data_IF_581907176282
#
_entry.id   IF_581907176282
#
_cell.length_a   1.000
_cell.length_b   1.000
_cell.length_c   1.000
_cell.angle_alpha   90.00
_cell.angle_beta   90.00
_cell.angle_gamma   90.00
#
_symmetry.space_group_name_H-M   'P 1'
#
loop_
_entity.id
_entity.type
_entity.pdbx_description
1 polymer ?
#
# COMPACT_ATOMS: atom_id res chain seq x y z
N UNK A 1 24.94 17.71 19.12
CA UNK A 1 23.94 16.61 18.32
C UNK A 1 23.15 16.64 19.61
N UNK A 2 21.44 16.96 19.71
CA UNK A 2 20.71 16.67 20.36
C UNK A 2 20.53 14.71 20.81
N UNK A 3 20.82 14.30 22.12
CA UNK A 3 21.10 13.38 21.81
C UNK A 3 18.99 12.72 22.14
N UNK A 4 18.26 13.73 21.88
CA UNK A 4 16.71 12.77 21.70
C UNK A 4 16.70 12.73 20.06
N UNK A 5 17.43 13.30 19.19
CA UNK A 5 17.34 12.99 17.70
C UNK A 5 18.00 11.54 17.14
N UNK A 6 18.54 11.03 18.03
CA UNK A 6 19.68 10.14 17.48
C UNK A 6 19.07 8.80 18.04
N UNK A 7 17.43 8.76 18.74
CA UNK A 7 17.15 7.26 18.79
C UNK A 7 16.80 6.14 18.25
N UNK A 8 16.89 6.07 16.68
CA UNK A 8 16.77 5.31 15.98
C UNK A 8 18.09 4.34 15.54
N UNK A 9 19.61 5.54 16.67
CA UNK A 9 20.99 4.47 16.21
C UNK A 9 20.67 3.70 17.82
N UNK A 10 20.14 4.14 18.62
CA UNK A 10 20.95 3.91 20.04
C UNK A 10 20.26 3.15 21.07
N UNK A 11 18.52 3.31 20.93
CA UNK A 11 17.65 2.75 21.43
C UNK A 11 17.45 0.97 21.23
N UNK A 12 17.70 0.16 21.97
CA UNK A 12 17.28 -1.34 21.94
C UNK A 12 16.59 -1.47 20.68
N UNK A 13 16.36 -2.19 19.73
CA UNK A 13 15.95 -2.49 18.43
C UNK A 13 14.73 -3.50 18.26
N UNK A 14 14.42 -3.92 19.52
CA UNK A 14 13.17 -4.54 19.86
C UNK A 14 12.25 -3.77 20.17
N UNK A 15 12.78 -2.72 21.31
CA UNK A 15 11.73 -1.71 21.80
C UNK A 15 11.57 -1.20 20.89
N UNK A 16 12.14 -0.17 20.04
CA UNK A 16 12.27 0.64 18.79
C UNK A 16 11.28 0.08 17.60
N UNK A 17 11.83 -1.06 17.26
CA UNK A 17 10.51 -1.71 16.22
C UNK A 17 8.89 -1.63 16.94
N UNK A 18 9.04 -2.02 18.09
CA UNK A 18 7.19 -2.12 18.75
C UNK A 18 7.19 -0.50 18.80
N UNK A 19 7.92 -0.04 19.03
CA UNK A 19 7.08 1.15 19.02
C UNK A 19 6.60 2.19 17.83
N UNK A 20 7.53 1.71 16.78
CA UNK A 20 7.02 2.13 14.90
C UNK A 20 5.99 1.14 14.29
N UNK A 21 6.33 -0.25 14.83
CA UNK A 21 5.76 -1.16 14.42
C UNK A 21 3.72 -1.06 14.70
N UNK A 22 3.59 -1.18 16.18
CA UNK A 22 1.90 -0.90 16.73
C UNK A 22 1.61 0.38 15.57
N UNK A 23 1.90 1.86 16.01
CA UNK A 23 1.31 2.95 15.33
C UNK A 23 1.36 2.59 13.88
N UNK A 24 2.19 2.30 13.32
CA UNK A 24 2.13 2.09 11.36
C UNK A 24 1.11 0.87 11.15
N UNK A 25 0.50 -0.32 12.01
CA UNK A 25 -0.61 -1.70 11.53
C UNK A 25 -1.80 -0.74 12.44
N UNK A 26 -1.49 0.08 13.12
CA UNK A 26 -2.98 1.21 13.64
C UNK A 26 -3.54 1.85 12.70
N UNK A 27 -2.51 2.48 11.76
CA UNK A 27 -2.75 3.93 10.95
C UNK A 27 -3.36 2.61 9.72
N UNK A 28 -3.24 1.24 9.59
CA UNK A 28 -3.35 0.85 8.43
C UNK A 28 -4.78 -0.05 8.36
N UNK A 29 -5.17 0.34 9.61
CA UNK A 29 -6.46 -0.55 10.30
C UNK A 29 -7.30 0.43 10.27
N UNK A 30 -7.05 1.61 10.71
CA UNK A 30 -7.36 2.81 11.00
C UNK A 30 -8.42 2.82 9.34
N UNK A 31 -7.38 2.82 8.17
CA UNK A 31 -7.52 3.37 7.03
C UNK A 31 -8.34 2.53 5.86
N UNK A 32 -8.51 1.23 6.81
CA UNK A 32 -9.49 0.26 6.03
C UNK A 32 -11.01 0.29 6.64
N UNK A 33 -11.00 0.93 7.79
CA UNK A 33 -11.44 0.47 8.46
C UNK A 33 -13.11 1.77 8.09
N UNK A 34 -11.96 2.87 8.01
CA UNK A 34 -12.73 4.15 7.01
C UNK A 34 -13.15 4.11 5.83
N UNK A 35 -12.87 3.50 5.39
CA UNK A 35 -12.92 3.18 3.57
C UNK A 35 -14.21 2.32 3.80
N UNK A 36 -14.25 1.28 4.41
CA UNK A 36 -15.53 0.44 4.49
C UNK A 36 -16.83 1.22 5.38
N UNK A 37 -16.63 2.41 6.35
CA UNK A 37 -17.68 3.05 6.73
C UNK A 37 -18.33 3.92 5.71
N UNK A 38 -17.22 4.84 4.62
CA UNK A 38 -17.39 5.75 3.93
C UNK A 38 -18.37 5.07 2.51
N UNK A 39 -18.07 3.16 2.14
CA UNK A 39 -19.02 3.04 1.42
C UNK A 39 -20.30 2.41 1.76
N UNK A 40 -20.66 1.94 3.10
CA UNK A 40 -21.73 2.00 3.87
C UNK A 40 -22.59 2.94 4.10
N UNK A 41 -22.13 4.45 4.30
CA UNK A 41 -22.69 5.80 3.83
C UNK A 41 -22.99 5.96 2.39
N UNK A 42 -22.05 5.82 1.45
CA UNK A 42 -22.46 5.93 0.03
C UNK A 42 -23.36 4.90 -0.63
N UNK A 43 -23.73 3.39 0.02
CA UNK A 43 -24.74 2.32 0.24
C UNK A 43 -26.41 3.21 0.18
N UNK A 44 -26.57 3.84 1.51
CA UNK A 44 -27.61 4.70 1.76
C UNK A 44 -28.21 5.55 1.20
N UNK A 45 -27.39 6.15 0.33
CA UNK A 45 -27.97 6.80 -0.08
C UNK A 45 -29.49 6.33 -0.74
N UNK A 46 -30.18 7.71 -0.46
CA UNK A 46 -31.98 7.21 -0.78
C UNK A 46 -32.52 7.01 -1.96
N UNK A 47 -32.45 6.27 -2.78
CA UNK A 47 -33.06 6.07 -4.09
C UNK A 47 -32.09 5.03 -5.12
N UNK A 48 -30.91 5.89 -4.94
CA UNK A 48 -29.67 5.27 -5.92
C UNK A 48 -28.50 4.49 -5.20
N UNK A 49 -28.61 4.07 -3.56
CA UNK A 49 -27.23 3.42 -3.04
C UNK A 49 -26.60 2.69 -3.83
N UNK A 50 -27.61 1.73 -4.55
CA UNK A 50 -26.73 0.62 -5.60
C UNK A 50 -25.84 1.16 -6.71
N UNK A 51 -26.42 2.13 -7.44
CA UNK A 51 -25.79 2.37 -8.34
C UNK A 51 -24.82 3.33 -7.75
N UNK A 52 -24.79 3.91 -6.94
CA UNK A 52 -23.83 5.11 -6.27
C UNK A 52 -22.56 4.50 -6.07
N UNK A 53 -23.03 3.57 -5.53
CA UNK A 53 -21.82 2.69 -4.52
C UNK A 53 -21.24 1.70 -5.51
N UNK A 54 -22.22 1.31 -6.45
CA UNK A 54 -21.44 0.38 -7.95
C UNK A 54 -20.33 1.55 -8.83
N UNK A 55 -21.20 3.16 -8.78
CA UNK A 55 -20.14 4.31 -9.19
C UNK A 55 -18.94 4.25 -8.87
N UNK A 56 -18.93 4.40 -7.23
CA UNK A 56 -17.44 4.72 -6.71
C UNK A 56 -16.64 3.80 -6.48
N UNK A 57 -17.14 2.47 -6.94
CA UNK A 57 -16.29 1.13 -7.07
C UNK A 57 -15.74 1.04 -7.88
N UNK A 58 -16.16 1.78 -8.70
CA UNK A 58 -15.83 2.03 -10.57
C UNK A 58 -14.44 2.66 -10.45
N UNK A 59 -14.56 3.61 -9.60
CA UNK A 59 -13.71 4.85 -9.52
C UNK A 59 -12.01 3.96 -9.06
N UNK A 60 -12.08 3.28 -8.03
CA UNK A 60 -10.92 2.46 -7.40
C UNK A 60 -9.62 1.94 -7.74
N UNK A 61 -9.64 1.57 -9.24
CA UNK A 61 -8.63 1.44 -9.48
C UNK A 61 -8.17 2.91 -10.28
N UNK A 62 -8.72 4.25 -10.42
CA UNK A 62 -8.01 5.33 -10.99
C UNK A 62 -7.49 5.85 -9.23
N UNK A 63 -8.03 5.60 -8.17
CA UNK A 63 -7.69 6.16 -6.68
C UNK A 63 -6.26 5.13 -6.35
N UNK A 64 -6.02 4.01 -6.76
CA UNK A 64 -5.08 3.51 -6.59
C UNK A 64 -4.18 3.32 -7.06
N UNK A 65 -4.10 4.17 -9.02
CA UNK A 65 -2.76 4.45 -9.68
C UNK A 65 -2.63 6.12 -8.95
N UNK A 66 -3.42 7.01 -8.71
CA UNK A 66 -2.99 8.05 -7.65
C UNK A 66 -2.27 7.29 -6.43
N UNK A 67 -2.42 6.86 -5.58
CA UNK A 67 -1.92 6.47 -4.31
C UNK A 67 -0.77 5.81 -4.98
N UNK A 68 -0.28 5.23 -5.72
CA UNK A 68 0.25 4.35 -6.31
C UNK A 68 1.51 5.23 -6.61
N UNK A 69 1.17 6.93 -7.72
CA UNK A 69 2.42 7.99 -7.74
C UNK A 69 2.52 8.59 -6.50
N UNK A 70 1.93 8.41 -5.51
CA UNK A 70 2.44 8.87 -3.91
C UNK A 70 3.37 8.10 -3.28
N UNK A 71 3.13 7.01 -3.40
CA UNK A 71 3.90 5.55 -2.93
C UNK A 71 5.52 5.94 -3.60
N UNK A 72 5.25 6.04 -5.02
CA UNK A 72 6.30 5.86 -5.93
C UNK A 72 7.62 7.24 -5.54
N UNK A 73 7.44 8.10 -4.59
CA UNK A 73 8.06 9.34 -4.53
C UNK A 73 8.20 9.34 -3.01
N UNK A 74 7.22 9.33 -2.38
CA UNK A 74 7.40 8.91 -0.89
C UNK A 74 7.96 7.89 -0.39
N UNK A 75 7.72 6.47 -1.11
CA UNK A 75 8.45 4.67 -0.75
C UNK A 75 9.73 5.03 -1.04
N UNK A 76 10.17 5.40 -2.07
CA UNK A 76 11.68 5.62 -2.72
C UNK A 76 12.25 6.79 -1.87
N UNK A 77 12.04 8.18 -1.71
CA UNK A 77 12.46 9.39 -1.07
C UNK A 77 12.60 9.49 0.62
N UNK A 78 11.75 8.31 1.56
CA UNK A 78 11.73 8.27 2.65
C UNK A 78 12.84 7.32 2.88
N UNK A 79 13.28 6.04 2.65
CA UNK A 79 14.43 5.39 2.40
C UNK A 79 15.63 5.82 2.56
N UNK A 80 15.45 6.44 1.16
CA UNK A 80 17.01 7.42 1.09
C UNK A 80 17.52 8.45 2.35
N UNK A 81 15.99 8.92 2.52
CA UNK A 81 16.23 10.17 3.08
C UNK A 81 16.92 9.90 5.10
N UNK A 82 16.48 8.51 4.93
CA UNK A 82 16.47 7.68 6.38
C UNK A 82 18.48 7.33 6.58
N UNK A 83 18.83 6.68 5.24
CA UNK A 83 20.26 6.40 5.23
C UNK A 83 21.31 7.58 5.50
N UNK A 84 20.50 8.96 4.58
CA UNK A 84 21.25 10.15 4.61
C UNK A 84 21.79 10.45 5.99
N UNK A 85 20.31 10.09 7.03
CA UNK A 85 20.13 10.88 8.28
C UNK A 85 21.18 9.63 9.39
N UNK A 86 21.58 8.78 8.91
CA UNK A 86 21.83 7.85 9.48
C UNK A 86 23.83 7.97 9.40
N UNK A 87 23.79 8.30 7.94
CA UNK A 87 25.50 8.76 7.94
C UNK A 87 25.97 10.75 8.26
N UNK A 88 25.16 10.84 9.00
CA UNK A 88 24.85 12.39 9.75
C UNK A 88 24.79 13.23 8.69
N UNK A 89 24.20 13.35 7.65
CA UNK A 89 23.99 14.07 5.80
C UNK A 89 22.73 14.19 6.32
N UNK A 90 22.25 15.49 7.00
CA UNK A 90 20.84 16.05 7.31
C UNK A 90 20.76 16.84 6.25
N UNK A 91 21.83 17.50 5.71
CA UNK A 91 21.57 18.65 4.26
C UNK A 91 21.00 17.59 3.18
N UNK A 92 21.70 16.56 2.39
CA UNK A 92 21.48 15.72 2.12
C UNK A 92 19.88 15.35 2.10
N UNK A 93 19.74 14.81 3.41
CA UNK A 93 18.12 14.31 3.82
C UNK A 93 17.15 15.21 3.77
N UNK A 94 17.40 16.73 4.17
CA UNK A 94 16.51 17.73 3.90
C UNK A 94 16.27 18.29 2.09
N UNK A 95 17.38 18.30 1.51
CA UNK A 95 17.21 18.07 -0.23
C UNK A 95 16.08 17.33 -0.38
N UNK A 96 16.45 15.77 -0.35
CA UNK A 96 15.66 14.33 -0.47
C UNK A 96 13.91 14.57 -0.10
N UNK A 97 13.98 15.40 0.92
CA UNK A 97 12.49 15.44 1.07
C UNK A 97 11.61 16.83 0.62
N UNK A 98 12.86 17.58 0.28
CA UNK A 98 11.71 18.89 -0.80
C UNK A 98 12.14 18.86 -1.95
N UNK A 99 12.76 17.98 -2.27
CA UNK A 99 12.66 17.66 -3.89
C UNK A 99 11.54 16.51 -3.95
N UNK A 100 11.32 15.54 -3.39
CA UNK A 100 10.23 14.88 -3.23
C UNK A 100 8.76 15.26 -3.09
N UNK A 101 8.81 16.74 -2.08
CA UNK A 101 7.56 17.08 -2.01
C UNK A 101 7.33 18.07 -3.14
N UNK A 102 8.17 18.70 -4.10
CA UNK A 102 8.00 19.30 -4.93
C UNK A 102 7.54 18.50 -6.05
N UNK A 103 8.42 17.41 -6.36
CA UNK A 103 7.49 16.54 -7.52
C UNK A 103 6.32 15.55 -7.10
N UNK A 104 5.57 15.53 -5.55
CA UNK A 104 4.52 15.40 -5.74
C UNK A 104 3.66 16.65 -5.86
N UNK A 105 3.80 17.64 -5.75
CA UNK A 105 3.37 18.68 -6.14
C UNK A 105 2.64 18.36 -7.95
N UNK A 106 4.25 18.29 -8.65
CA UNK A 106 4.24 18.46 -9.88
C UNK A 106 3.40 17.40 -10.11
N UNK A 107 3.28 16.24 -9.64
CA UNK A 107 2.43 14.64 -10.17
C UNK A 107 1.30 14.90 -10.07
N UNK A 108 0.75 15.66 -8.66
CA UNK A 108 -0.48 16.10 -8.02
C UNK A 108 -1.54 16.87 -9.64
N UNK A 109 -0.61 17.97 -9.86
CA UNK A 109 -0.92 18.84 -10.93
C UNK A 109 -1.35 18.51 -12.01
N UNK A 110 -0.20 17.25 -12.99
CA UNK A 110 -0.51 16.24 -14.01
C UNK A 110 -1.80 15.39 -13.83
N UNK A 111 -1.36 14.85 -12.72
CA UNK A 111 -2.88 13.64 -12.61
C UNK A 111 -4.11 14.68 -12.47
N UNK A 112 -4.19 15.62 -11.99
CA UNK A 112 -5.64 16.39 -12.13
C UNK A 112 -5.90 16.93 -13.00
N UNK A 113 -5.16 17.18 -13.44
CA UNK A 113 -5.26 17.36 -15.55
C UNK A 113 -5.54 16.49 -16.35
N UNK A 114 -4.99 15.38 -16.23
CA UNK A 114 -5.49 14.15 -17.02
C UNK A 114 -6.96 13.55 -16.45
N UNK A 115 -6.95 13.35 -15.20
CA UNK A 115 -8.39 13.19 -14.59
C UNK A 115 -9.87 14.00 -15.12
N UNK A 116 -9.22 15.39 -14.98
CA UNK A 116 -10.63 16.34 -15.42
C UNK A 116 -11.07 15.95 -16.57
N UNK A 117 -9.83 15.59 -17.64
CA UNK A 117 -10.72 16.02 -19.20
C UNK A 117 -10.17 14.15 -19.56
N UNK A 118 -9.79 13.16 -19.19
CA UNK A 118 -9.71 12.34 -18.98
C UNK A 118 -10.66 10.82 -18.31
N UNK A 119 -11.11 11.36 -17.21
CA UNK A 119 -11.90 10.51 -16.38
C UNK A 119 -12.96 9.22 -16.81
N UNK A 120 -14.29 10.51 -17.70
CA UNK A 120 -14.93 9.34 -18.15
C UNK A 120 -14.76 8.53 -19.12
N UNK A 121 -13.23 8.87 -19.70
CA UNK A 121 -12.83 7.56 -21.17
C UNK A 121 -12.46 6.17 -20.37
N UNK A 122 -11.44 6.72 -18.85
CA UNK A 122 -11.08 5.76 -17.83
C UNK A 122 -11.78 4.89 -17.50
N UNK A 123 -12.92 5.40 -16.73
CA UNK A 123 -13.99 5.17 -16.06
C UNK A 123 -15.04 4.03 -16.90
N UNK A 124 -15.01 4.61 -18.47
CA UNK A 124 -15.70 3.42 -19.03
C UNK A 124 -14.83 2.56 -19.32
N UNK A 125 -13.55 2.57 -19.38
CA UNK A 125 -12.56 1.62 -19.87
C UNK A 125 -12.71 0.53 -18.79
N UNK A 126 -12.77 0.68 -17.18
CA UNK A 126 -12.76 0.33 -15.92
C UNK A 126 -14.18 -0.67 -15.67
N UNK A 127 -15.13 -0.54 -16.73
CA UNK A 127 -16.38 -1.10 -16.49
C UNK A 127 -17.79 -0.03 -16.14
N UNK A 128 -17.50 1.08 -15.95
CA UNK A 128 -18.45 2.15 -15.59
C UNK A 128 -19.72 1.37 -16.67
N UNK A 129 -20.76 1.64 -16.64
CA UNK A 129 -22.03 1.34 -17.36
C UNK A 129 -22.84 2.80 -17.10
N UNK A 130 -23.85 2.35 -18.93
CA UNK A 130 -24.61 3.91 -18.70
C UNK A 130 -25.33 4.89 -17.45
N UNK A 131 -25.61 3.55 -16.22
CA UNK A 131 -26.50 3.93 -15.22
C UNK A 131 -25.53 4.19 -14.38
N UNK A 132 -24.23 4.04 -14.50
CA UNK A 132 -23.37 4.38 -13.19
C UNK A 132 -21.88 5.11 -13.39
N UNK A 133 -21.76 5.57 -14.95
CA UNK A 133 -20.97 6.74 -15.24
C UNK A 133 -20.99 8.18 -14.44
N UNK A 134 -22.22 8.07 -14.83
CA UNK A 134 -22.66 9.80 -13.89
C UNK A 134 -22.49 9.99 -12.96
N UNK A 135 -22.54 8.94 -11.83
CA UNK A 135 -22.21 8.63 -10.15
C UNK A 135 -20.31 8.88 -10.25
N UNK A 136 -19.59 7.94 -11.36
CA UNK A 136 -18.30 7.68 -10.97
C UNK A 136 -17.45 8.73 -11.28
N UNK A 137 -18.38 9.86 -12.46
CA UNK A 137 -17.77 10.98 -12.87
C UNK A 137 -17.88 12.36 -11.71
N UNK A 138 -19.02 12.50 -11.66
CA UNK A 138 -19.14 13.25 -10.19
C UNK A 138 -18.40 12.67 -9.07
N UNK A 139 -18.11 11.90 -8.47
CA UNK A 139 -17.43 11.40 -7.86
C UNK A 139 -15.74 12.06 -8.04
N UNK A 140 -15.27 11.72 -9.42
CA UNK A 140 -13.95 11.60 -9.81
C UNK A 140 -13.70 13.00 -10.04
N UNK A 141 -14.38 13.77 -10.66
CA UNK A 141 -14.15 15.44 -10.51
C UNK A 141 -13.87 16.04 -9.22
N UNK A 142 -14.46 15.63 -8.61
CA UNK A 142 -14.38 16.43 -7.06
C UNK A 142 -12.78 15.47 -6.61
N UNK A 143 -12.97 14.03 -6.84
CA UNK A 143 -11.55 13.62 -5.87
C UNK A 143 -10.11 14.30 -6.76
N UNK A 144 -10.35 14.33 -8.24
CA UNK A 144 -9.13 14.85 -8.90
C UNK A 144 -8.97 16.02 -8.78
N UNK A 145 -9.33 17.31 -8.34
CA UNK A 145 -9.33 18.11 -7.90
C UNK A 145 -8.77 18.28 -6.61
N UNK A 146 -8.81 17.29 -5.29
CA UNK A 146 -8.26 17.01 -3.74
C UNK A 146 -7.07 16.10 -4.28
N UNK A 147 -6.65 15.49 -5.17
CA UNK A 147 -5.78 14.93 -5.33
C UNK A 147 -4.14 15.08 -4.96
N UNK A 148 -3.91 16.49 -4.98
CA UNK A 148 -2.65 17.39 -4.29
C UNK A 148 -2.98 16.98 -3.20
N UNK A 149 -4.13 17.05 -2.28
CA UNK A 149 -4.18 16.58 -0.51
C UNK A 149 -3.78 15.02 -0.58
N UNK A 150 -4.49 14.84 -1.01
CA UNK A 150 -4.03 13.31 -1.07
C UNK A 150 -2.54 12.89 -1.54
N UNK A 151 -1.78 13.15 -2.52
CA UNK A 151 -0.81 13.15 -2.88
C UNK A 151 0.37 13.21 -1.53
N UNK A 152 0.02 14.67 -1.24
CA UNK A 152 1.26 15.21 -0.15
C UNK A 152 0.66 14.35 1.09
N UNK A 153 -0.66 14.17 1.38
CA UNK A 153 -0.55 13.16 2.74
C UNK A 153 -0.23 12.11 2.69
N UNK A 154 -0.21 11.15 1.43
CA UNK A 154 0.51 9.94 1.74
C UNK A 154 2.32 10.20 1.40
N UNK A 155 2.29 10.62 0.64
CA UNK A 155 3.85 10.93 0.53
C UNK A 155 4.78 11.22 1.46
N UNK A 156 4.36 12.81 2.00
CA UNK A 156 4.79 13.27 3.04
C UNK A 156 4.61 12.53 4.37
N UNK A 157 3.69 11.67 4.77
CA UNK A 157 3.54 11.05 5.83
C UNK A 157 4.58 9.85 6.00
N UNK A 158 5.50 9.25 4.68
CA UNK A 158 6.41 8.52 5.12
C UNK A 158 7.80 8.87 5.15
N UNK A 159 7.64 10.36 5.21
CA UNK A 159 9.43 11.18 5.82
C UNK A 159 8.86 10.83 7.41
N UNK A 160 7.52 11.82 7.51
CA UNK A 160 7.60 11.27 9.32
C UNK A 160 7.70 10.14 9.68
N UNK A 161 6.83 9.02 9.39
CA UNK A 161 7.45 7.84 9.75
C UNK A 161 8.48 7.03 9.77
N UNK A 162 9.57 7.44 8.25
CA UNK A 162 10.81 7.00 8.47
C UNK A 162 11.87 8.07 9.84
N UNK A 163 11.75 9.54 10.49
CA UNK A 163 12.57 9.89 11.08
C UNK A 163 12.07 9.47 12.07
N UNK A 164 11.18 8.58 12.60
CA UNK A 164 11.08 7.48 13.43
C UNK A 164 9.44 7.94 14.67
N UNK A 165 8.41 8.82 13.81
CA UNK A 165 7.63 9.69 14.54
C UNK A 165 6.39 8.72 14.02
N UNK A 166 6.22 7.68 14.49
CA UNK A 166 5.33 6.43 13.50
C UNK A 166 4.04 6.95 14.01
N UNK A 167 3.64 7.57 15.77
CA UNK A 167 2.49 8.39 16.15
C UNK A 167 2.13 9.20 15.73
N UNK A 168 3.02 10.10 15.34
CA UNK A 168 2.49 11.30 14.70
C UNK A 168 1.81 10.83 12.78
N UNK A 169 2.26 9.76 12.54
CA UNK A 169 1.92 9.66 11.21
C UNK A 169 0.79 8.69 11.02
N UNK A 170 0.98 8.06 12.27
CA UNK A 170 -0.81 7.56 12.58
C UNK A 170 -1.78 8.49 12.85
N UNK A 171 -1.53 9.39 13.71
CA UNK A 171 -2.35 10.48 14.13
C UNK A 171 -3.08 11.21 13.04
N UNK A 172 -1.65 11.39 11.81
CA UNK A 172 -2.41 12.20 10.49
C UNK A 172 -3.40 11.31 10.12
N UNK A 173 -3.78 10.09 9.77
CA UNK A 173 -4.62 9.54 9.12
C UNK A 173 -5.93 8.74 10.14
N UNK A 174 -5.72 8.90 11.93
CA UNK A 174 -6.77 9.15 12.53
C UNK A 174 -7.75 10.68 12.34
N UNK A 175 -7.15 11.35 12.08
CA UNK A 175 -7.74 12.59 11.97
C UNK A 175 -8.60 12.76 10.48
N UNK A 176 -8.03 12.66 9.72
CA UNK A 176 -8.69 12.59 8.31
C UNK A 176 -9.63 11.10 8.53
N UNK A 177 -9.67 9.82 9.11
CA UNK A 177 -10.58 9.09 8.98
C UNK A 177 -11.76 9.87 10.16
N UNK A 178 -11.39 10.05 11.32
CA UNK A 178 -12.79 10.72 12.02
C UNK A 178 -13.32 11.71 11.51
N UNK A 179 -12.48 13.08 10.84
CA UNK A 179 -13.21 14.23 9.67
C UNK A 179 -13.66 13.45 8.48
N UNK A 180 -13.71 12.35 8.01
CA UNK A 180 -13.93 11.88 6.78
C UNK A 180 -15.50 10.78 7.54
N UNK A 181 -15.46 10.67 8.45
CA UNK A 181 -16.45 9.60 9.14
C UNK A 181 -18.02 10.62 9.78
N UNK A 182 -17.33 11.90 9.99
CA UNK A 182 -18.08 12.86 10.72
C UNK A 182 -19.00 13.86 9.35
N UNK A 183 -18.40 13.83 8.34
CA UNK A 183 -18.23 14.70 7.36
C UNK A 183 -19.24 14.33 6.19
N UNK A 184 -18.86 12.93 5.72
CA UNK A 184 -19.75 11.81 5.28
C UNK A 184 -21.20 12.25 5.10
N UNK A 185 -22.04 11.73 6.41
CA UNK A 185 -23.13 11.66 6.74
C UNK A 185 -23.84 13.21 6.56
N UNK A 186 -23.44 14.33 6.93
CA UNK A 186 -23.28 15.80 6.37
C UNK A 186 -23.68 16.20 5.64
N UNK A 187 -22.73 15.65 4.68
CA UNK A 187 -22.91 16.00 2.93
C UNK A 187 -23.54 14.92 2.35
N UNK A 188 -23.71 14.34 2.62
CA UNK A 188 -24.58 12.69 2.17
C UNK A 188 -25.79 12.86 2.07
N UNK A 189 -26.40 13.30 3.50
CA UNK A 189 -27.64 13.05 3.90
C UNK A 189 -28.01 14.72 4.43
N UNK A 190 -27.49 15.11 5.00
CA UNK A 190 -28.02 16.66 5.74
C UNK A 190 -28.42 17.60 4.69
N UNK A 191 -26.79 17.61 3.99
CA UNK A 191 -26.61 18.81 2.09
C UNK A 191 -27.30 18.29 1.20
N UNK A 192 -27.49 16.71 1.70
CA UNK A 192 -28.13 16.13 -0.15
C UNK A 192 -27.27 16.09 -1.22
N UNK A 193 -26.10 16.37 -1.02
CA UNK A 193 -24.92 16.02 -2.14
C UNK A 193 -25.05 14.31 -2.61
N UNK A 194 -25.47 13.73 -2.00
CA UNK A 194 -25.03 12.34 -2.50
C UNK A 194 -23.75 11.99 -2.72
N UNK A 195 -23.50 11.42 -4.00
CA UNK A 195 -22.13 10.81 -4.21
C UNK A 195 -20.76 11.82 -4.32
N UNK A 196 -21.60 13.51 -4.40
CA UNK A 196 -20.80 14.47 -4.57
C UNK A 196 -20.26 14.90 -3.38
N UNK A 197 -21.16 14.51 -2.21
CA UNK A 197 -20.77 15.02 -0.62
C UNK A 197 -19.91 14.22 -0.32
N UNK A 198 -20.02 12.64 -0.63
CA UNK A 198 -19.11 11.33 -0.20
C UNK A 198 -17.61 11.94 -0.97
N UNK A 199 -17.59 12.51 -1.95
CA UNK A 199 -16.01 12.98 -2.63
C UNK A 199 -15.82 13.93 -1.91
N UNK A 200 -16.38 14.94 -1.28
CA UNK A 200 -16.03 16.15 -0.93
C UNK A 200 -15.56 16.17 0.03
N UNK A 201 -16.31 14.76 1.08
CA UNK A 201 -16.34 14.75 2.70
C UNK A 201 -14.58 14.03 2.81
N UNK A 202 -14.02 13.30 1.64
CA UNK A 202 -12.92 12.56 1.67
C UNK A 202 -11.56 13.84 1.21
N UNK A 203 -11.82 14.37 0.71
CA UNK A 203 -11.25 15.56 -0.09
C UNK A 203 -10.80 16.54 1.37
N UNK A 204 -11.85 17.01 1.83
CA UNK A 204 -11.51 17.81 2.94
C UNK A 204 -10.94 17.13 4.08
N UNK A 205 -11.12 15.96 4.53
CA UNK A 205 -10.59 14.88 5.51
C UNK A 205 -9.08 15.14 4.71
N UNK A 206 -8.55 14.77 3.58
CA UNK A 206 -7.43 14.76 2.92
C UNK A 206 -7.00 15.92 3.18
N UNK A 207 -7.49 17.12 3.28
CA UNK A 207 -6.95 18.64 3.49
C UNK A 207 -6.31 18.65 4.54
N UNK A 208 -7.66 18.44 5.75
CA UNK A 208 -6.96 18.63 7.29
C UNK A 208 -5.83 17.24 7.52
N UNK A 209 -5.84 16.62 7.00
CA UNK A 209 -4.40 15.05 7.13
C UNK A 209 -3.25 15.84 6.60
N UNK A 210 -3.53 16.63 5.44
CA UNK A 210 -2.15 17.04 4.74
C UNK A 210 -1.93 18.44 5.57
N UNK A 211 -3.02 19.73 6.13
CA UNK A 211 -2.20 20.56 6.70
C UNK A 211 -1.57 19.84 8.03
N UNK A 212 -1.85 18.59 8.83
CA UNK A 212 -1.41 18.31 10.09
C UNK A 212 0.35 17.77 9.19
N UNK A 213 0.33 16.89 8.64
CA UNK A 213 1.50 16.47 7.83
C UNK A 213 2.49 17.36 7.78
N UNK A 214 2.00 18.53 6.59
CA UNK A 214 2.96 19.94 6.33
C UNK A 214 3.34 20.74 7.51
N UNK A 215 2.32 20.88 8.48
CA UNK A 215 2.45 21.79 9.67
C UNK A 215 3.44 21.06 10.76
N UNK A 216 3.73 19.22 10.30
CA UNK A 216 4.65 18.89 11.67
C UNK A 216 5.78 19.37 10.98
N UNK A 217 6.03 19.03 9.40
CA UNK A 217 7.34 19.00 8.94
C UNK A 217 7.96 20.13 8.54
N UNK A 218 7.08 21.57 8.89
CA UNK A 218 7.79 22.74 8.69
C UNK A 218 7.95 23.30 10.26
N UNK A 219 7.74 22.39 11.73
CA UNK A 219 7.61 22.78 12.78
C UNK A 219 8.63 21.86 13.47
N UNK A 220 8.99 22.71 14.79
CA UNK A 220 10.33 22.59 15.43
C UNK A 220 10.65 20.93 15.99
N UNK A 221 9.34 20.21 15.99
CA UNK A 221 9.70 18.42 16.31
C UNK A 221 10.50 18.14 15.22
N UNK A 222 10.39 18.10 14.56
CA UNK A 222 10.38 17.12 12.60
C UNK A 222 11.89 17.29 12.97
N UNK A 223 12.54 16.35 12.72
CA UNK A 223 14.77 16.48 12.41
C UNK A 223 14.58 16.96 10.77
N UNK A 224 14.20 16.89 10.19
CA UNK A 224 14.00 17.03 8.34
C UNK A 224 13.02 18.30 8.65
N UNK A 225 13.27 19.25 7.57
CA UNK A 225 12.69 20.28 7.22
C UNK A 225 12.11 20.67 6.02
N UNK A 226 11.03 20.92 5.93
CA UNK A 226 10.83 21.38 4.46
C UNK A 226 11.52 22.77 3.88
N UNK A 227 12.04 23.48 3.35
CA UNK A 227 13.01 24.25 3.02
C UNK A 227 12.74 25.16 1.57
N UNK A 228 12.22 26.41 1.13
CA UNK A 228 12.08 26.83 0.18
C UNK A 228 13.08 26.28 -1.06
N UNK A 229 14.55 26.72 -0.04
CA UNK A 229 15.81 26.67 -0.87
C UNK A 229 16.11 25.41 -1.41
N UNK A 230 15.12 23.94 -1.07
CA UNK A 230 15.24 22.82 -1.71
C UNK A 230 13.97 22.36 -2.39
N UNK A 231 13.51 23.28 -2.50
CA UNK A 231 12.31 22.92 -3.12
C UNK A 231 12.63 23.50 -4.84
N UNK A 232 13.43 22.92 -4.95
CA UNK A 232 13.80 22.60 -7.00
C UNK A 232 14.24 21.50 -7.17
N UNK A 233 13.59 20.91 -8.10
CA UNK A 233 14.37 19.33 -8.73
C UNK A 233 15.59 19.44 -9.14
N UNK A 234 16.75 18.12 -8.50
CA UNK A 234 17.67 18.02 -9.09
C UNK A 234 18.03 16.36 -9.15
N UNK A 235 18.30 16.54 -10.59
CA UNK A 235 18.23 14.81 -11.18
C UNK A 235 18.60 13.81 -10.31
N UNK A 236 19.99 14.23 -9.97
CA UNK A 236 20.96 13.91 -8.94
C UNK A 236 20.02 13.05 -7.81
N UNK A 237 19.51 14.09 -7.41
CA UNK A 237 18.42 13.42 -5.93
C UNK A 237 17.77 12.80 -6.54
N UNK A 238 16.96 13.29 -7.39
CA UNK A 238 15.16 12.30 -7.60
C UNK A 238 15.19 11.28 -8.69
N UNK A 239 15.99 11.09 -9.30
CA UNK A 239 16.33 9.91 -10.42
C UNK A 239 16.33 8.75 -9.44
N UNK A 240 17.36 8.51 -8.04
CA UNK A 240 17.56 7.44 -7.43
C UNK A 240 16.68 7.56 -6.54
N UNK A 241 15.77 8.76 -6.03
CA UNK A 241 14.69 8.50 -5.18
C UNK A 241 13.46 7.42 -6.46
N UNK A 242 13.07 7.94 -7.51
CA UNK A 242 12.15 7.61 -8.11
C UNK A 242 12.52 5.95 -8.38
N UNK A 243 13.57 5.90 -8.96
CA UNK A 243 14.58 4.23 -9.08
C UNK A 243 14.02 3.80 -7.91
N UNK A 244 14.11 3.96 -6.62
CA UNK A 244 13.64 2.97 -5.71
C UNK A 244 11.99 2.79 -5.13
N UNK A 245 11.31 3.76 -5.90
CA UNK A 245 10.04 4.20 -5.90
C UNK A 245 8.95 3.46 -6.79
N UNK A 246 9.41 2.75 -7.87
CA UNK A 246 9.27 1.77 -8.92
C UNK A 246 8.69 1.01 -8.66
N UNK A 247 9.26 0.37 -7.83
CA UNK A 247 8.89 -1.30 -7.22
C UNK A 247 7.30 -1.04 -6.32
N UNK A 248 7.53 -0.14 -5.36
CA UNK A 248 6.29 0.20 -4.87
C UNK A 248 5.95 0.17 -5.72
N UNK A 249 5.58 1.54 -6.68
CA UNK A 249 4.64 1.98 -7.48
C UNK A 249 4.05 0.65 -8.71
N UNK A 250 4.93 -0.31 -8.63
CA UNK A 250 4.27 -1.70 -10.03
C UNK A 250 3.86 -2.21 -8.79
N UNK A 251 4.05 -2.65 -7.49
CA UNK A 251 3.21 -3.09 -6.55
C UNK A 251 1.82 -2.72 -6.40
N UNK A 252 1.41 -1.54 -6.09
CA UNK A 252 0.50 -0.56 -5.84
C UNK A 252 -0.69 -0.74 -7.47
N UNK A 253 0.23 -0.37 -8.81
CA UNK A 253 -0.44 -0.09 -9.86
C UNK A 253 -1.34 -1.71 -10.39
N UNK A 254 -0.09 -2.51 -10.04
CA UNK A 254 -0.71 -3.87 -10.60
C UNK A 254 -1.58 -4.46 -10.59
N UNK A 255 -2.36 -4.20 -9.12
CA UNK A 255 -3.15 -5.06 -8.24
C UNK A 255 -4.72 -4.81 -9.27
N UNK A 256 -4.84 -4.06 -9.75
CA UNK A 256 -5.96 -3.63 -10.62
C UNK A 256 -5.72 -4.02 -11.81
N UNK A 257 -4.68 -4.35 -12.51
CA UNK A 257 -4.49 -5.35 -13.93
C UNK A 257 -4.40 -6.66 -13.51
N UNK A 258 -4.41 -7.19 -11.98
CA UNK A 258 -4.00 -8.61 -11.44
C UNK A 258 -5.45 -9.40 -11.31
N UNK A 259 -6.50 -8.05 -10.50
CA UNK A 259 -8.02 -8.42 -10.59
C UNK A 259 -9.16 -8.35 -11.75
N UNK A 260 -8.51 -7.62 -12.63
CA UNK A 260 -9.26 -7.44 -14.12
C UNK A 260 -9.05 -9.17 -14.56
N UNK A 261 -7.61 -9.14 -14.38
CA UNK A 261 -6.93 -10.66 -15.02
C UNK A 261 -7.51 -12.09 -14.53
N UNK A 262 -7.76 -12.19 -12.99
CA UNK A 262 -8.22 -13.11 -12.24
C UNK A 262 -10.14 -12.92 -12.58
N UNK A 263 -10.40 -12.06 -12.58
CA UNK A 263 -12.29 -11.93 -12.69
C UNK A 263 -12.35 -12.37 -14.14
N UNK A 264 -12.26 -12.02 -15.00
CA UNK A 264 -12.06 -12.41 -16.51
C UNK A 264 -11.59 -14.03 -16.82
N UNK A 265 -10.82 -14.38 -16.56
CA UNK A 265 -10.77 -15.94 -16.31
C UNK A 265 -11.19 -16.40 -15.67
N UNK A 266 -11.53 -16.39 -14.41
CA UNK A 266 -12.34 -16.75 -13.21
C UNK A 266 -14.14 -16.65 -13.66
N UNK A 267 -14.41 -15.91 -14.40
CA UNK A 267 -15.86 -15.67 -15.31
C UNK A 267 -15.52 -16.99 -16.41
N UNK A 268 -14.41 -17.20 -17.20
CA UNK A 268 -14.84 -17.73 -18.57
C UNK A 268 -14.47 -19.68 -17.74
N UNK A 269 -14.04 -19.45 -16.90
CA UNK A 269 -14.32 -20.96 -16.43
C UNK A 269 -14.45 -21.87 -14.97
N UNK A 270 -15.12 -20.81 -14.08
CA UNK A 270 -15.80 -20.88 -13.06
C UNK A 270 -17.27 -19.94 -12.74
N UNK A 271 -17.85 -19.24 -13.61
CA UNK A 271 -19.02 -18.43 -13.57
C UNK A 271 -19.10 -17.43 -13.17
N UNK A 272 -20.28 -16.99 -12.50
CA UNK A 272 -20.83 -15.56 -11.03
C UNK A 272 -19.81 -16.11 -9.86
N UNK A 273 -19.80 -17.75 -9.39
CA UNK A 273 -19.73 -18.19 -8.30
C UNK A 273 -18.61 -17.98 -7.86
N UNK A 274 -17.10 -17.88 -9.08
CA UNK A 274 -16.00 -18.17 -8.74
C UNK A 274 -15.55 -16.48 -8.87
N UNK A 275 -16.15 -15.46 -9.41
CA UNK A 275 -15.98 -14.26 -9.39
C UNK A 275 -16.54 -13.44 -8.16
N UNK A 276 -17.41 -13.98 -7.10
CA UNK A 276 -18.01 -14.03 -6.04
C UNK A 276 -17.39 -14.44 -5.23
N UNK A 277 -16.78 -15.58 -5.39
CA UNK A 277 -15.50 -16.07 -4.34
C UNK A 277 -14.13 -15.33 -4.07
N UNK A 278 -13.34 -15.14 -5.47
CA UNK A 278 -12.50 -14.40 -5.54
C UNK A 278 -12.52 -12.79 -4.94
N UNK A 279 -13.84 -11.99 -5.07
CA UNK A 279 -14.00 -10.86 -3.41
C UNK A 279 -14.06 -11.10 -2.68
N UNK A 280 -14.62 -12.29 -2.04
CA UNK A 280 -14.17 -12.96 -0.52
C UNK A 280 -12.72 -12.92 -0.36
N UNK A 281 -12.05 -13.84 -1.46
CA UNK A 281 -10.70 -14.35 -1.55
C UNK A 281 -9.81 -12.68 -1.00
N UNK A 282 -9.48 -11.75 -1.96
CA UNK A 282 -9.32 -10.68 -2.23
C UNK A 282 -9.19 -9.87 -0.86
N UNK A 283 -10.81 -9.51 -0.66
CA UNK A 283 -10.97 -9.14 1.14
C UNK A 283 -10.30 -9.75 2.17
N UNK A 284 -10.38 -10.91 2.42
CA UNK A 284 -9.39 -11.77 3.11
C UNK A 284 -7.84 -11.75 3.44
N UNK A 285 -7.43 -11.65 1.71
CA UNK A 285 -5.82 -11.04 1.64
C UNK A 285 -5.66 -9.47 1.78
N UNK A 286 -6.84 -8.72 1.70
CA UNK A 286 -6.42 -7.16 1.63
C UNK A 286 -6.39 -7.19 3.76
N UNK A 287 -7.41 -7.84 4.21
CA UNK A 287 -6.85 -7.83 5.44
C UNK A 287 -5.98 -8.50 6.07
N UNK A 288 -5.52 -9.67 5.99
CA UNK A 288 -4.68 -10.15 6.02
C UNK A 288 -2.85 -9.53 6.26
N UNK A 289 -2.75 -8.63 4.47
CA UNK A 289 -1.38 -8.21 4.75
C UNK A 289 -1.62 -6.62 5.02
N UNK A 290 -2.56 -5.95 5.96
CA UNK A 290 -2.43 -4.37 6.72
C UNK A 290 -1.39 -5.03 8.24
N UNK A 291 -1.54 -6.03 8.29
CA UNK A 291 -0.12 -5.83 9.77
C UNK A 291 1.06 -6.35 9.30
N UNK A 292 1.53 -7.04 8.40
CA UNK A 292 2.50 -7.21 7.73
C UNK A 292 3.13 -6.01 7.05
N UNK A 293 2.56 -5.27 6.10
CA UNK A 293 2.78 -3.83 5.49
C UNK A 293 2.98 -2.92 6.98
N UNK A 294 2.09 -2.92 7.77
CA UNK A 294 2.32 -1.97 9.02
C UNK A 294 3.95 -2.70 9.76
N UNK A 295 4.26 -3.99 9.90
CA UNK A 295 5.29 -4.03 10.53
C UNK A 295 6.49 -3.92 9.69
N UNK A 296 6.48 -3.93 7.93
CA UNK A 296 7.65 -3.55 7.12
C UNK A 296 7.95 -1.99 7.54
N UNK A 297 6.70 -0.88 7.54
CA UNK A 297 7.12 -0.18 7.33
C UNK A 297 7.44 0.72 8.64
N UNK A 298 6.74 -0.02 9.84
CA UNK A 298 7.55 0.33 11.35
C UNK A 298 8.97 -0.12 11.62
N UNK A 299 9.45 -1.23 10.52
CA UNK A 299 11.14 -1.52 10.69
C UNK A 299 11.47 -0.57 9.60
N UNK A 300 11.26 0.13 8.60
CA UNK A 300 11.79 0.60 7.64
C UNK A 300 12.78 1.63 8.06
N UNK A 301 12.24 2.88 9.04
CA UNK A 301 13.25 3.36 10.05
C UNK A 301 14.62 2.97 10.29
N UNK A 302 14.39 1.70 11.05
CA UNK A 302 15.41 0.96 11.60
C UNK A 302 16.70 0.60 11.03
N UNK A 303 15.99 -0.04 9.93
CA UNK A 303 16.74 -0.74 8.61
C UNK A 303 17.90 0.08 8.37
N UNK A 304 16.86 1.36 7.97
CA UNK A 304 17.88 2.40 6.58
C UNK A 304 18.28 3.21 7.24
N UNK A 305 18.24 3.75 8.62
CA UNK A 305 19.03 4.82 9.39
C UNK A 305 19.96 3.49 9.82
N UNK A 306 20.48 2.37 10.42
CA UNK A 306 21.15 2.22 10.68
C UNK A 306 22.71 1.40 9.46
N UNK A 307 21.28 0.72 8.49
CA UNK A 307 22.32 1.03 7.12
C UNK A 307 23.00 2.19 6.76
N UNK A 308 22.03 2.99 6.50
CA UNK A 308 23.17 4.42 6.60
C UNK A 308 24.57 4.93 7.56
N UNK A 309 24.07 4.51 9.00
CA UNK A 309 25.09 4.70 10.39
C UNK A 309 26.05 3.61 9.96
N UNK A 310 26.16 2.66 9.39
CA UNK A 310 27.58 1.42 9.33
C UNK A 310 27.20 0.56 10.41
N UNK A 311 26.07 0.71 10.61
CA UNK A 311 25.70 -0.60 12.31
C UNK A 311 25.05 -1.42 11.90
N UNK A 312 26.31 -2.36 11.00
CA UNK A 312 25.79 -3.96 10.65
C UNK A 312 25.25 -4.97 11.69
N UNK A 313 25.62 -4.97 13.00
CA UNK A 313 25.03 -5.67 14.17
C UNK A 313 23.64 -4.97 14.31
N UNK A 314 23.16 -3.69 14.22
CA UNK A 314 21.64 -3.34 14.35
C UNK A 314 21.20 -3.67 13.31
N UNK A 315 20.90 -3.86 12.22
CA UNK A 315 21.12 -3.92 10.83
C UNK A 315 20.52 -5.58 10.77
N UNK A 316 21.54 -6.70 10.89
CA UNK A 316 21.06 -8.31 11.58
C UNK A 316 20.14 -8.40 12.31
N UNK A 317 20.12 -7.81 13.46
CA UNK A 317 19.08 -7.86 14.55
C UNK A 317 17.95 -7.24 14.44
N UNK A 318 17.68 -5.93 13.48
CA UNK A 318 16.20 -5.34 13.05
C UNK A 318 15.60 -6.36 11.67
N UNK A 319 16.46 -7.11 10.89
CA UNK A 319 15.93 -7.68 9.63
C UNK A 319 15.89 -8.90 10.41
N UNK A 320 16.47 -9.68 11.53
CA UNK A 320 16.05 -10.35 11.86
C UNK A 320 14.76 -10.82 12.69
N UNK A 321 14.45 -9.73 13.73
CA UNK A 321 13.60 -9.25 14.24
C UNK A 321 12.17 -9.43 13.19
N UNK A 322 11.94 -8.13 11.82
CA UNK A 322 11.50 -8.12 10.68
C UNK A 322 11.00 -9.76 10.37
N UNK A 323 11.68 -10.22 9.81
CA UNK A 323 11.50 -11.39 9.27
C UNK A 323 10.74 -12.47 10.16
N UNK A 324 11.28 -13.20 11.71
CA UNK A 324 10.37 -13.62 12.57
C UNK A 324 9.38 -12.89 12.91
N UNK A 325 8.84 -12.03 13.18
CA UNK A 325 7.77 -11.34 13.09
C UNK A 325 6.42 -11.48 12.11
N UNK A 326 6.91 -11.44 10.72
CA UNK A 326 6.30 -11.15 9.61
C UNK A 326 5.82 -13.30 9.30
N UNK A 327 6.90 -13.71 9.59
CA UNK A 327 6.90 -15.45 9.52
C UNK A 327 5.84 -15.49 10.95
N UNK A 328 6.06 -15.41 11.79
CA UNK A 328 5.33 -15.64 12.70
C UNK A 328 3.92 -15.32 12.46
N UNK A 329 3.48 -14.25 12.05
CA UNK A 329 1.76 -14.05 12.03
C UNK A 329 1.56 -15.06 10.81
N UNK A 330 2.55 -14.83 9.42
CA UNK A 330 1.79 -14.93 8.47
C UNK A 330 1.67 -16.66 8.55
N UNK A 331 2.32 -17.71 9.63
CA UNK A 331 2.14 -18.59 9.55
C UNK A 331 1.16 -18.82 10.56
N UNK A 332 0.58 -18.18 11.41
CA UNK A 332 -0.50 -18.11 12.20
C UNK A 332 -1.38 -17.92 11.53
N UNK A 333 -1.66 -17.11 10.92
CA UNK A 333 -2.85 -16.54 10.07
C UNK A 333 -2.89 -17.70 8.91
N UNK A 334 -2.11 -18.23 8.11
CA UNK A 334 -2.06 -19.23 7.33
C UNK A 334 -2.58 -20.30 7.42
N UNK A 335 -2.15 -20.80 9.39
CA UNK A 335 -2.70 -22.24 9.63
C UNK A 335 -4.39 -21.67 10.38
N UNK A 336 -4.89 -20.62 10.45
CA UNK A 336 -6.20 -20.36 10.74
C UNK A 336 -7.02 -20.03 9.36
N UNK A 337 -6.56 -19.93 8.40
CA UNK A 337 -7.02 -20.05 7.22
C UNK A 337 -7.45 -21.65 6.78
N UNK A 338 -6.44 -22.26 6.74
CA UNK A 338 -6.53 -23.76 6.74
C UNK A 338 -7.56 -24.36 7.40
N UNK A 339 -7.39 -23.98 8.78
CA UNK A 339 -8.14 -25.10 9.70
C UNK A 339 -9.61 -24.54 9.83
N UNK A 340 -9.70 -23.17 9.34
CA UNK A 340 -11.24 -22.33 9.74
C UNK A 340 -11.38 -21.77 8.83
N UNK A 341 -11.53 -22.39 7.22
CA UNK A 341 -11.84 -21.60 5.89
C UNK A 341 -12.98 -20.98 6.16
N UNK A 342 -14.44 -21.35 6.52
CA UNK A 342 -15.61 -21.45 6.55
C UNK A 342 -16.15 -20.09 7.26
N UNK A 343 -15.24 -19.69 8.24
CA UNK A 343 -15.33 -18.60 8.91
C UNK A 343 -15.15 -17.71 8.83
N UNK A 344 -13.78 -17.59 7.81
CA UNK A 344 -13.51 -15.89 6.84
C UNK A 344 -14.72 -15.86 5.66
N UNK A 345 -15.21 -17.13 5.13
CA UNK A 345 -16.42 -17.01 4.11
C UNK A 345 -17.74 -16.55 4.79
N UNK A 346 -18.17 -17.30 6.09
CA UNK A 346 -19.13 -16.55 6.51
C UNK A 346 -18.82 -14.90 6.97
N UNK A 347 -17.79 -14.24 7.63
CA UNK A 347 -17.98 -13.38 7.42
C UNK A 347 -18.75 -12.01 6.31
N UNK A 348 -18.56 -12.57 5.10
CA UNK A 348 -18.79 -12.25 3.65
C UNK A 348 -20.59 -12.82 3.27
N UNK A 349 -20.72 -13.67 3.52
CA UNK A 349 -21.98 -14.52 2.64
C UNK A 349 -22.56 -15.40 3.31
N UNK A 350 -23.91 -15.36 3.34
CA UNK A 350 -24.70 -16.78 4.08
C UNK A 350 -25.53 -17.57 3.13
N UNK A 351 -24.91 -17.67 1.51
CA UNK A 351 -25.01 -18.06 0.50
C UNK A 351 -24.49 -19.84 0.57
N UNK A 352 -25.41 -20.70 0.86
CA UNK A 352 -24.24 -21.99 1.04
C UNK A 352 -23.56 -22.93 -0.11
N UNK A 353 -24.33 -22.17 -1.44
CA UNK A 353 -23.39 -22.31 -2.47
C UNK A 353 -22.53 -21.65 -2.89
N UNK A 354 -22.46 -20.47 -2.38
CA UNK A 354 -21.02 -19.34 -2.41
C UNK A 354 -20.11 -19.84 -1.49
N UNK A 355 -20.49 -20.07 -0.72
CA UNK A 355 -19.71 -20.54 1.64
C UNK A 355 -18.95 -21.87 0.96
N UNK A 356 -19.75 -22.73 0.43
CA UNK A 356 -19.27 -24.13 0.19
C UNK A 356 -17.73 -24.19 -1.00
N UNK A 357 -17.86 -23.06 -2.35
CA UNK A 357 -17.23 -23.03 -3.16
C UNK A 357 -15.68 -22.20 -2.78
N UNK A 358 -16.18 -20.91 -1.74
CA UNK A 358 -14.94 -20.10 -1.44
C UNK A 358 -14.01 -20.47 -0.12
N UNK A 359 -14.56 -21.73 0.60
CA UNK A 359 -14.09 -22.38 1.11
C UNK A 359 -13.00 -23.42 0.84
N UNK A 360 -13.21 -23.78 -0.41
CA UNK A 360 -12.13 -24.89 -1.22
C UNK A 360 -11.50 -23.73 -1.61
N UNK A 361 -11.91 -22.57 -2.42
CA UNK A 361 -11.31 -21.77 -3.03
C UNK A 361 -10.27 -20.91 -2.28
N UNK A 362 -10.51 -20.02 -1.20
CA UNK A 362 -9.62 -19.97 0.23
C UNK A 362 -8.02 -20.89 0.45
N UNK A 363 -8.37 -22.57 0.49
CA UNK A 363 -7.55 -22.90 1.16
C UNK A 363 -6.50 -23.16 0.08
N UNK A 364 -7.23 -23.13 -1.66
CA UNK A 364 -5.90 -23.33 -2.74
C UNK A 364 -5.60 -22.12 -2.89
N UNK A 365 -6.03 -20.65 -2.70
CA UNK A 365 -5.57 -19.23 -2.97
C UNK A 365 -4.34 -18.82 -2.30
N UNK A 366 -4.82 -19.18 -0.87
CA UNK A 366 -3.74 -18.33 0.39
C UNK A 366 -3.09 -20.28 0.92
N UNK A 367 -2.81 -21.02 -0.10
CA UNK A 367 -2.18 -22.31 0.14
C UNK A 367 -0.52 -22.09 0.61
N UNK A 368 0.51 -20.91 0.07
CA UNK A 368 1.56 -20.28 -0.08
C UNK A 368 1.98 -19.16 1.06
N UNK A 369 0.51 -18.93 1.68
CA UNK A 369 0.22 -17.61 2.51
C UNK A 369 1.34 -17.15 3.61
N UNK A 370 1.87 -19.19 4.11
CA UNK A 370 2.99 -18.86 5.24
C UNK A 370 4.15 -18.30 4.62
N UNK A 371 4.23 -18.22 3.58
CA UNK A 371 5.75 -18.02 3.51
C UNK A 371 5.92 -16.11 2.58
N UNK A 372 4.65 -15.44 2.86
CA UNK A 372 4.34 -14.18 2.27
C UNK A 372 5.52 -13.41 3.48
N UNK A 373 5.81 -13.96 4.11
CA UNK A 373 6.08 -13.07 5.01
C UNK A 373 7.62 -12.99 5.24
N UNK A 374 8.28 -13.94 4.35
CA UNK A 374 9.88 -13.80 3.98
C UNK A 374 9.76 -12.73 3.10
N UNK A 375 8.98 -12.78 1.56
CA UNK A 375 8.12 -11.97 0.98
C UNK A 375 8.44 -10.49 1.17
N UNK A 376 7.94 -10.33 2.06
CA UNK A 376 7.35 -8.68 3.07
C UNK A 376 8.72 -8.43 3.82
N UNK A 377 9.43 -9.17 4.01
CA UNK A 377 10.71 -8.91 4.73
C UNK A 377 11.80 -8.73 4.05
N UNK A 378 11.97 -9.15 3.31
CA UNK A 378 12.75 -9.09 2.24
C UNK A 378 12.74 -7.81 0.94
N UNK A 379 11.41 -7.45 0.70
CA UNK A 379 11.10 -6.44 0.53
C UNK A 379 11.56 -5.10 0.54
N UNK A 380 11.13 -5.19 1.94
CA UNK A 380 10.93 -4.21 2.89
C UNK A 380 12.33 -3.92 3.12
N UNK A 381 13.14 -4.85 3.28
CA UNK A 381 14.64 -4.67 3.38
C UNK A 381 15.55 -4.21 2.15
N UNK A 382 15.31 -4.81 1.33
CA UNK A 382 16.12 -4.14 0.02
C UNK A 382 15.51 -2.68 -0.20
N UNK A 383 14.56 -2.13 -0.29
CA UNK A 383 13.85 -0.81 -0.43
C UNK A 383 14.87 -0.24 0.81
N UNK A 384 14.77 -0.35 1.70
CA UNK A 384 15.29 0.19 3.30
C UNK A 384 16.77 0.46 2.77
N UNK A 385 17.78 -0.72 2.25
CA UNK A 385 19.01 -0.61 2.30
C UNK A 385 19.11 0.10 0.57
N UNK A 386 18.32 0.73 -0.25
CA UNK A 386 18.17 1.61 -1.32
C UNK A 386 18.57 0.57 -2.34
N UNK A 387 18.24 -0.67 -2.43
CA UNK A 387 19.00 -1.45 -3.07
C UNK A 387 17.97 -1.57 -4.36
N UNK A 388 17.57 -0.28 -5.43
CA UNK A 388 16.17 0.13 -6.01
C UNK A 388 16.26 -1.30 -7.36
N UNK A 389 17.07 -2.04 -8.24
CA UNK A 389 17.44 -2.77 -8.79
C UNK A 389 17.03 -4.49 -8.52
N UNK A 390 17.40 -4.75 -7.22
CA UNK A 390 16.86 -5.99 -6.28
C UNK A 390 15.26 -5.57 -6.00
N UNK A 391 14.66 -4.04 -5.67
CA UNK A 391 13.05 -4.37 -5.31
C UNK A 391 12.29 -4.50 -6.56
N UNK A 392 12.67 -3.88 -7.70
CA UNK A 392 12.15 -3.89 -9.11
C UNK A 392 12.28 -5.11 -9.51
N UNK A 393 13.50 -5.89 -9.67
CA UNK A 393 13.70 -7.45 -10.05
C UNK A 393 12.39 -8.33 -9.04
N UNK A 394 12.26 -8.14 -7.81
CA UNK A 394 11.53 -8.89 -7.32
C UNK A 394 9.52 -8.62 -6.99
N UNK A 395 9.66 -6.95 -7.85
CA UNK A 395 8.11 -7.07 -8.03
C UNK A 395 7.78 -7.79 -9.15
N UNK A 396 8.37 -7.30 -10.07
CA UNK A 396 8.51 -7.38 -11.63
C UNK A 396 7.99 -8.97 -11.37
N UNK A 397 9.01 -9.85 -11.21
CA UNK A 397 9.04 -11.28 -11.46
C UNK A 397 7.43 -11.73 -10.81
N UNK A 398 7.40 -11.26 -9.47
CA UNK A 398 6.37 -12.01 -8.73
C UNK A 398 5.23 -11.28 -9.45
N UNK A 399 4.64 -10.10 -10.07
CA UNK A 399 3.30 -9.88 -10.71
C UNK A 399 3.28 -9.91 -12.08
N UNK A 400 4.33 -9.44 -12.78
CA UNK A 400 4.51 -9.81 -14.48
C UNK A 400 4.89 -10.86 -15.31
N UNK A 401 5.90 -11.79 -14.58
CA UNK A 401 6.99 -12.50 -14.92
C UNK A 401 5.88 -14.09 -14.63
N UNK A 402 5.75 -14.12 -12.97
CA UNK A 402 5.07 -15.59 -12.68
C UNK A 402 3.36 -15.64 -12.75
N UNK A 403 3.09 -14.13 -11.96
CA UNK A 403 1.80 -14.48 -11.70
C UNK A 403 0.87 -14.42 -12.96
N UNK A 404 0.86 -13.39 -13.64
CA UNK A 404 0.00 -13.39 -14.84
C UNK A 404 0.07 -13.94 -16.06
N UNK A 405 1.56 -14.39 -16.25
CA UNK A 405 1.19 -15.37 -17.25
C UNK A 405 0.42 -16.81 -16.83
N UNK A 406 0.76 -17.58 -15.42
CA UNK A 406 0.15 -18.36 -14.94
C UNK A 406 -1.59 -18.35 -14.31
N UNK A 407 -2.30 -17.20 -14.49
CA UNK A 407 -3.40 -16.94 -14.65
C UNK A 407 -3.85 -18.00 -15.81
N UNK A 408 -3.52 -17.34 -17.06
CA UNK A 408 -3.83 -18.25 -18.07
C UNK A 408 -2.96 -18.64 -18.44
N UNK A 409 -2.13 -19.68 -18.25
CA UNK A 409 -1.61 -21.16 -18.40
C UNK A 409 -1.94 -21.94 -17.97
N UNK A 410 -2.05 -22.20 -16.41
CA UNK A 410 -2.54 -23.21 -15.55
C UNK A 410 -3.70 -23.95 -16.14
N UNK A 411 -4.85 -22.79 -16.51
CA UNK A 411 -6.38 -24.01 -17.31
C UNK A 411 -6.23 -24.53 -18.41
N UNK A 412 -4.72 -24.05 -18.60
CA UNK A 412 -4.85 -24.88 -20.38
C UNK A 412 -3.84 -26.18 -19.88
N UNK A 413 -2.66 -25.98 -18.51
CA UNK A 413 -1.99 -27.51 -18.72
C UNK A 413 -2.53 -28.18 -17.48
N UNK A 414 -3.26 -27.60 -16.21
CA UNK A 414 -3.85 -28.57 -15.38
C UNK A 414 -5.56 -28.97 -15.96
N UNK A 415 -5.41 -30.64 -16.27
CA UNK A 415 -6.54 -31.64 -16.17
C UNK A 415 -7.42 -31.46 -14.78
N UNK A 416 -8.66 -31.06 -14.76
CA UNK A 416 -9.34 -30.69 -13.85
C UNK A 416 -10.53 -29.43 -13.81
N UNK A 417 -10.42 -28.76 -12.79
CA UNK A 417 -11.46 -27.80 -12.64
C UNK A 417 -10.40 -26.74 -12.83
N UNK A 418 -10.86 -26.06 -13.93
CA UNK A 418 -10.36 -24.73 -14.62
C UNK A 418 -10.18 -23.61 -13.36
N UNK A 419 -11.59 -23.98 -12.86
CA UNK A 419 -11.18 -22.72 -11.93
C UNK A 419 -10.62 -22.51 -10.50
N UNK A 420 -10.00 -23.82 -9.90
CA UNK A 420 -9.11 -24.13 -9.07
C UNK A 420 -7.30 -24.23 -9.70
N UNK A 421 -7.86 -24.05 -11.42
CA UNK A 421 -6.35 -23.87 -11.73
C UNK A 421 -6.08 -22.40 -11.88
N UNK A 422 -6.99 -21.45 -12.26
CA UNK A 422 -6.88 -19.93 -12.00
C UNK A 422 -6.49 -19.52 -10.57
N UNK A 423 -7.15 -20.40 -9.51
CA UNK A 423 -6.84 -20.16 -7.92
C UNK A 423 -5.75 -20.47 -7.64
N UNK A 424 -4.44 -21.68 -8.51
CA UNK A 424 -3.60 -21.84 -8.18
C UNK A 424 -2.41 -20.88 -8.20
N UNK A 425 -2.99 -20.33 -9.47
CA UNK A 425 -1.91 -19.72 -10.10
C UNK A 425 -1.05 -18.58 -9.17
N UNK A 426 -1.63 -18.36 -7.54
CA UNK A 426 -1.25 -16.98 -6.98
C UNK A 426 -0.40 -17.73 -6.27
N UNK A 427 -0.68 -19.11 -5.34
CA UNK A 427 0.06 -20.13 -4.34
C UNK A 427 1.17 -20.50 -5.61
N UNK A 428 1.24 -20.73 -6.42
CA UNK A 428 2.18 -21.08 -7.83
C UNK A 428 3.66 -19.99 -7.61
N UNK A 429 2.99 -18.80 -8.06
CA UNK A 429 3.45 -17.84 -8.10
C UNK A 429 4.71 -17.19 -7.46
N UNK A 430 3.77 -17.21 -5.92
CA UNK A 430 3.72 -16.92 -4.72
C UNK A 430 5.65 -17.99 -3.98
N UNK A 431 4.79 -18.80 -4.02
CA UNK A 431 6.19 -20.06 -3.72
C UNK A 431 7.50 -20.03 -5.13
N UNK A 432 7.54 -19.45 -5.83
CA UNK A 432 8.18 -19.09 -7.42
C UNK A 432 8.83 -18.23 -6.85
N UNK A 433 8.28 -17.08 -6.25
CA UNK A 433 8.75 -15.79 -6.43
C UNK A 433 9.45 -15.50 -4.82
N UNK A 434 9.26 -16.23 -4.01
CA UNK A 434 9.43 -16.40 -2.34
C UNK A 434 10.37 -17.00 -2.59
N UNK A 435 10.97 -18.17 -3.22
CA UNK A 435 11.91 -18.87 -3.56
C UNK A 435 13.27 -17.98 -4.55
N UNK A 436 12.79 -17.38 -5.51
CA UNK A 436 13.44 -16.18 -6.26
C UNK A 436 13.95 -15.17 -5.30
N UNK A 437 13.26 -14.65 -4.63
CA UNK A 437 13.75 -13.81 -3.91
C UNK A 437 14.63 -13.81 -2.27
N UNK A 438 14.39 -15.39 -1.66
CA UNK A 438 15.19 -15.73 -0.88
C UNK A 438 16.34 -15.56 -1.39
N UNK A 439 16.85 -16.55 -2.56
CA UNK A 439 18.08 -16.57 -2.84
C UNK A 439 18.79 -15.30 -3.10
N UNK A 440 17.92 -14.07 -3.91
CA UNK A 440 18.57 -12.94 -4.28
C UNK A 440 18.71 -12.33 -3.25
N UNK A 441 17.75 -12.38 -2.15
CA UNK A 441 18.15 -11.25 -0.84
C UNK A 441 19.74 -12.03 0.16
N UNK A 442 19.72 -13.32 -0.29
CA UNK A 442 20.78 -13.79 0.63
C UNK A 442 22.41 -13.69 -0.17
N UNK A 443 22.51 -13.58 -1.59
CA UNK A 443 23.41 -12.80 -1.74
C UNK A 443 23.69 -11.28 -1.52
N UNK A 444 22.51 -10.58 -1.62
CA UNK A 444 22.79 -9.26 -1.73
C UNK A 444 22.93 -8.72 -0.05
N UNK A 445 22.07 -9.67 0.73
CA UNK A 445 22.62 -9.22 1.83
C UNK A 445 23.88 -9.16 2.57
N UNK A 446 24.31 -10.22 2.25
CA UNK A 446 25.86 -10.81 2.62
C UNK A 446 26.34 -9.76 1.93
N UNK A 447 26.70 -9.03 0.65
CA UNK A 447 26.65 -8.11 0.28
C UNK A 447 27.00 -6.78 1.08
N UNK A 448 25.43 -6.48 1.32
CA UNK A 448 25.42 -5.38 2.52
C UNK A 448 25.91 -5.11 3.82
N UNK A 449 26.41 -6.64 4.31
CA UNK A 449 26.58 -6.72 5.37
C UNK A 449 28.36 -6.23 5.44
N UNK A 450 29.13 -6.91 4.49
CA UNK A 450 30.74 -6.80 4.07
C UNK A 450 30.91 -4.96 3.88
N UNK A 451 29.85 -4.84 2.75
CA UNK A 451 30.14 -3.23 2.57
C UNK A 451 29.97 -1.91 4.41
N UNK A 452 29.53 -2.54 4.95
CA UNK A 452 29.08 -2.25 6.71
C UNK A 452 30.35 -2.72 7.65
N UNK A 453 31.16 -3.76 7.30
CA UNK A 453 31.82 -4.12 7.88
C UNK A 453 33.55 -3.55 7.29
N UNK A 454 33.39 -2.86 6.79
CA UNK A 454 34.64 -2.04 5.93
C UNK A 454 34.25 -0.37 5.66
#
# INVERSE_FOLDING_TARGET
>A
MNKDKDFLGTEPVGKLMFRLAIPTITAQLINMLYNIIDRIYIGHISGDGALALTGVGVCMPLIMIISAFAALVGGGGAPRASIAMGKNDLNTAEHILGNCFFLQILISIILTVILLFGNRTFLLAFGASENTIEYAVNYMNIYAVGTIFVQLTLGMNMFITTQGFAKTGMLSVLIGAVMNIVLDPLFIFAFHLGVRGAALATILSQAVSCIWVLSFLCGKKTILHIRKKNLILKPEIILPCVALGIATFIMQASESIISVCFNSSLLKYGGDIAVGAMTILTSVMQFAMLPLQGLGQGAQPVLSYNYGAKNGDRVKKAFRLLLTASLCYSTLLWTFIMLFPQVFAKMFTSDSALLGFTKSALRIYCACLLLFGIQIACQMAFTSFGKAKASIAVAVTRKFILLLPLIYLLPHILTGNKANAVYMAEPIADFLAVSFTTVLFTFQFRKVLKELEG
#
